data_IF_893994440068
#
_entry.id   IF_893994440068
#
_cell.length_a   1.000
_cell.length_b   1.000
_cell.length_c   1.000
_cell.angle_alpha   90.00
_cell.angle_beta   90.00
_cell.angle_gamma   90.00
#
_symmetry.space_group_name_H-M   'P 1'
#
loop_
_entity.id
_entity.type
_entity.pdbx_description
1 polymer ?
#
# COMPACT_ATOMS: atom_id res chain seq x y z
N UNK A 1 14.01 33.55 -50.27
CA UNK A 1 14.73 32.43 -50.42
C UNK A 1 14.83 32.06 -49.25
N UNK A 2 13.30 30.86 -49.59
CA UNK A 2 12.64 29.92 -48.31
C UNK A 2 13.81 28.37 -48.68
N UNK A 3 13.77 28.16 -47.28
CA UNK A 3 14.24 26.79 -47.20
C UNK A 3 12.92 26.03 -45.88
N UNK A 4 12.33 24.98 -45.95
CA UNK A 4 11.62 24.38 -45.45
C UNK A 4 12.53 23.32 -44.10
N UNK A 5 11.61 23.06 -43.14
CA UNK A 5 11.94 21.59 -42.22
C UNK A 5 10.36 21.60 -41.65
N UNK A 6 9.55 20.69 -42.31
CA UNK A 6 9.20 19.86 -41.55
C UNK A 6 8.92 18.90 -40.62
N UNK A 7 7.29 19.23 -40.28
CA UNK A 7 6.30 18.52 -39.22
C UNK A 7 5.60 17.22 -40.16
N UNK A 8 6.00 16.21 -39.81
CA UNK A 8 5.18 15.05 -40.45
C UNK A 8 4.41 14.55 -39.22
N UNK A 9 2.91 14.98 -39.49
CA UNK A 9 1.88 14.18 -38.89
C UNK A 9 1.37 12.80 -39.44
N UNK A 10 1.31 11.82 -39.07
CA UNK A 10 1.10 10.80 -39.62
C UNK A 10 -0.82 10.50 -39.40
N UNK A 11 -0.86 10.46 -40.45
CA UNK A 11 -2.44 10.15 -39.95
C UNK A 11 -2.54 8.52 -40.33
N UNK A 12 -3.13 8.11 -39.57
CA UNK A 12 -3.87 6.54 -39.77
C UNK A 12 -5.11 6.72 -39.87
N UNK A 13 -5.76 6.02 -41.12
CA UNK A 13 -7.46 6.47 -41.33
C UNK A 13 -7.89 4.97 -40.87
N UNK A 14 -9.13 5.92 -40.20
CA UNK A 14 -10.32 5.00 -39.76
C UNK A 14 -11.09 3.75 -40.96
N UNK A 15 -10.69 2.56 -41.09
CA UNK A 15 -11.57 1.48 -41.55
C UNK A 15 -12.62 0.87 -40.75
N UNK A 16 -13.18 1.43 -41.01
CA UNK A 16 -14.86 0.38 -40.51
C UNK A 16 -15.13 -0.72 -41.40
N UNK A 17 -15.24 -1.79 -40.01
CA UNK A 17 -15.83 -3.18 -40.07
C UNK A 17 -17.11 -3.38 -39.38
N UNK A 18 -18.33 -3.05 -39.86
CA UNK A 18 -19.46 -3.51 -39.37
C UNK A 18 -19.66 -4.72 -39.51
N UNK A 19 -19.83 -5.93 -38.81
CA UNK A 19 -20.31 -7.70 -39.03
C UNK A 19 -19.49 -8.61 -38.10
N UNK A 20 -21.02 -8.90 -37.24
CA UNK A 20 -21.34 -10.35 -36.43
C UNK A 20 -20.01 -10.72 -35.41
N UNK A 21 -20.89 -10.53 -34.34
CA UNK A 21 -20.18 -11.45 -32.80
C UNK A 21 -19.78 -10.88 -32.48
N UNK A 22 -20.37 -9.80 -31.09
CA UNK A 22 -19.99 -9.80 -29.66
C UNK A 22 -20.02 -10.52 -28.85
N UNK A 23 -18.95 -11.59 -28.93
CA UNK A 23 -18.23 -11.88 -28.16
C UNK A 23 -17.82 -11.19 -26.63
N UNK A 24 -18.38 -10.88 -25.37
CA UNK A 24 -18.08 -10.39 -24.35
C UNK A 24 -16.46 -10.31 -24.73
N UNK A 25 -16.12 -9.12 -25.14
CA UNK A 25 -14.33 -9.19 -24.52
C UNK A 25 -14.44 -8.64 -23.06
N UNK A 26 -13.69 -9.50 -22.42
CA UNK A 26 -13.46 -9.16 -20.75
C UNK A 26 -12.57 -7.81 -21.01
N UNK A 27 -12.92 -7.04 -20.61
CA UNK A 27 -12.22 -5.89 -20.40
C UNK A 27 -11.12 -6.51 -18.97
N UNK A 28 -10.20 -5.98 -20.08
CA UNK A 28 -8.91 -6.36 -19.31
C UNK A 28 -8.77 -5.19 -18.07
N UNK A 29 -9.58 -5.51 -16.82
CA UNK A 29 -9.62 -4.25 -16.26
C UNK A 29 -7.69 -4.17 -15.51
N UNK A 30 -7.30 -2.66 -15.58
CA UNK A 30 -6.16 -1.98 -15.78
C UNK A 30 -5.54 -3.00 -14.84
N UNK A 31 -4.73 -3.58 -14.65
CA UNK A 31 -3.48 -4.13 -13.63
C UNK A 31 -2.68 -3.97 -12.79
N UNK A 32 -2.60 -2.43 -13.71
CA UNK A 32 -1.48 -1.31 -13.02
C UNK A 32 -1.84 -0.66 -11.69
N UNK A 33 -3.21 -0.57 -11.39
CA UNK A 33 -3.45 0.27 -10.17
C UNK A 33 -3.60 -0.24 -8.87
N UNK A 34 -3.14 -1.45 -8.95
CA UNK A 34 -3.51 -2.66 -7.89
C UNK A 34 -1.70 -3.50 -7.07
N UNK A 35 -0.93 -3.00 -7.63
CA UNK A 35 0.36 -3.00 -7.03
C UNK A 35 1.03 -2.00 -6.29
N UNK A 36 -0.13 -1.40 -5.68
CA UNK A 36 -0.17 0.36 -5.06
C UNK A 36 -0.24 0.03 -3.30
N UNK A 37 0.19 0.40 -2.52
CA UNK A 37 0.39 1.24 -1.65
C UNK A 37 -0.76 1.82 -1.19
N UNK A 38 -1.76 1.61 -0.08
CA UNK A 38 -2.75 2.90 0.24
C UNK A 38 -2.43 3.10 1.51
N UNK A 39 -2.02 4.25 2.22
CA UNK A 39 -1.20 4.11 3.41
C UNK A 39 -0.15 3.14 4.00
N UNK A 40 0.97 2.92 3.08
CA UNK A 40 1.59 1.66 3.33
C UNK A 40 1.31 0.64 3.75
N UNK A 41 0.51 -0.20 3.35
CA UNK A 41 -0.41 -1.28 3.02
C UNK A 41 -0.77 -1.81 1.65
N UNK A 42 -0.70 -2.98 0.99
CA UNK A 42 -1.12 -3.43 0.32
C UNK A 42 -1.61 -4.99 0.04
N UNK A 43 -2.91 -5.19 0.79
CA UNK A 43 -2.96 -6.49 1.08
C UNK A 43 -4.23 -7.08 0.47
N UNK A 44 -4.43 -6.36 -1.27
CA UNK A 44 -5.66 -6.69 -2.23
C UNK A 44 -4.75 -6.76 -3.03
N UNK A 45 -5.38 -7.74 -4.08
CA UNK A 45 -5.45 -8.05 -5.47
C UNK A 45 -6.12 -8.20 -6.11
N UNK A 46 -6.42 -7.87 -7.33
CA UNK A 46 -7.86 -8.51 -8.46
C UNK A 46 -7.27 -9.27 -9.33
N UNK A 47 -8.20 -9.99 -9.58
CA UNK A 47 -8.10 -11.17 -10.16
C UNK A 47 -9.18 -11.52 -11.17
N UNK A 48 -8.95 -12.17 -12.42
CA UNK A 48 -10.37 -12.19 -13.50
C UNK A 48 -11.19 -12.29 -12.93
N UNK A 49 -11.70 -13.75 -11.96
CA UNK A 49 -13.11 -14.00 -11.04
C UNK A 49 -12.78 -13.54 -9.88
N UNK A 50 -12.49 -12.44 -9.22
CA UNK A 50 -12.20 -12.67 -7.80
C UNK A 50 -11.10 -11.30 -6.91
N UNK A 51 -10.70 -12.03 -5.94
CA UNK A 51 -9.50 -10.96 -5.36
C UNK A 51 -8.47 -11.68 -4.91
N UNK A 52 -7.85 -11.74 -4.72
CA UNK A 52 -6.94 -12.26 -3.83
C UNK A 52 -6.41 -11.39 -2.25
N UNK A 53 -5.95 -11.42 -1.35
CA UNK A 53 -6.07 -11.19 -0.29
C UNK A 53 -4.67 -11.55 0.90
N UNK A 54 -4.10 -10.68 1.38
CA UNK A 54 -3.08 -11.16 2.13
C UNK A 54 -3.69 -10.62 3.70
N UNK A 55 -4.04 -11.59 4.57
CA UNK A 55 -4.58 -10.95 5.68
C UNK A 55 -3.81 -12.46 6.81
N UNK A 56 -3.35 -11.81 7.91
CA UNK A 56 -2.95 -13.05 9.32
C UNK A 56 -1.62 -13.98 8.32
N UNK A 57 -0.93 -12.88 7.93
CA UNK A 57 0.37 -14.25 7.02
C UNK A 57 -0.59 -15.44 6.34
N UNK A 58 -1.67 -15.09 6.07
CA UNK A 58 -2.47 -16.22 4.59
C UNK A 58 -2.70 -15.51 3.61
N UNK A 59 -2.80 -16.00 2.47
CA UNK A 59 -2.81 -15.62 1.23
C UNK A 59 -4.23 -15.98 1.20
N UNK A 60 -5.35 -15.64 0.32
CA UNK A 60 -6.79 -16.11 0.42
C UNK A 60 -6.88 -15.49 -1.18
N UNK A 61 -8.29 -16.63 -1.82
CA UNK A 61 -8.82 -15.96 -2.69
C UNK A 61 -10.06 -15.63 -2.59
N UNK A 62 -11.59 -14.93 -2.99
CA UNK A 62 -12.11 -14.78 -3.01
C UNK A 62 -12.58 -14.63 -4.15
N UNK A 63 -14.04 -15.30 -4.74
CA UNK A 63 -14.55 -14.86 -6.06
C UNK A 63 -15.55 -13.81 -6.48
N UNK A 64 -15.91 -12.57 -5.34
CA UNK A 64 -17.22 -12.17 -5.25
C UNK A 64 -18.18 -12.09 -4.51
N UNK A 65 -18.15 -13.56 -4.56
CA UNK A 65 -19.93 -13.88 -3.77
C UNK A 65 -19.82 -13.87 -2.32
N UNK A 66 -20.61 -12.62 -1.92
CA UNK A 66 -20.88 -12.53 -0.73
C UNK A 66 -21.43 -13.35 0.32
N UNK A 67 -21.80 -14.13 -0.18
CA UNK A 67 -22.04 -15.06 0.40
C UNK A 67 -21.77 -16.78 1.05
N UNK A 68 -20.13 -16.21 0.54
CA UNK A 68 -19.39 -17.21 0.95
C UNK A 68 -18.18 -16.27 1.17
N UNK A 69 -17.37 -17.32 2.10
CA UNK A 69 -16.06 -17.34 2.94
C UNK A 69 -14.65 -16.95 1.54
N UNK A 70 -13.90 -16.34 1.91
CA UNK A 70 -12.69 -16.16 1.03
C UNK A 70 -11.72 -17.78 1.10
N UNK A 71 -11.15 -18.65 0.48
CA UNK A 71 -10.55 -19.44 0.65
C UNK A 71 -9.18 -19.57 0.83
N UNK A 72 -7.96 -20.11 1.47
CA UNK A 72 -6.83 -20.02 0.96
C UNK A 72 -6.39 -20.75 0.25
N UNK A 73 -4.86 -19.98 -0.59
CA UNK A 73 -4.59 -20.23 -1.68
C UNK A 73 -3.88 -20.99 -1.54
N UNK A 74 -4.30 -22.51 -1.69
CA UNK A 74 -3.47 -23.77 -1.31
C UNK A 74 -4.37 -24.92 -2.15
N UNK A 75 -3.23 -25.32 -3.15
CA UNK A 75 -3.73 -26.36 -4.24
C UNK A 75 -3.39 -27.55 -2.98
N UNK A 76 -3.39 -28.09 -2.13
CA UNK A 76 -2.75 -29.09 -1.03
C UNK A 76 -3.82 -30.02 -0.77
N UNK A 77 -4.33 -31.16 -1.04
CA UNK A 77 -5.57 -31.56 -0.89
C UNK A 77 -5.28 -31.94 1.15
N UNK A 78 -6.33 -31.32 1.65
CA UNK A 78 -6.47 -31.51 3.37
C UNK A 78 -5.29 -31.13 3.83
N UNK A 79 -5.05 -30.07 3.34
CA UNK A 79 -3.80 -29.07 4.04
C UNK A 79 -4.38 -28.33 5.44
N UNK A 80 -3.87 -28.43 6.66
CA UNK A 80 -4.30 -28.38 7.46
C UNK A 80 -4.51 -26.11 8.04
N UNK A 81 -3.43 -25.75 6.99
CA UNK A 81 -3.31 -24.38 6.90
C UNK A 81 -2.90 -23.74 7.69
N UNK A 82 -2.20 -24.07 8.51
CA UNK A 82 -2.00 -23.95 10.31
C UNK A 82 -0.17 -23.82 10.58
N UNK A 83 -0.12 -24.37 9.27
CA UNK A 83 2.00 -23.79 9.67
C UNK A 83 2.25 -23.26 8.63
N UNK A 84 3.83 -23.03 8.74
CA UNK A 84 4.89 -22.83 7.65
C UNK A 84 4.55 -23.99 6.23
N UNK A 85 4.52 -25.23 6.42
CA UNK A 85 3.96 -25.66 5.06
C UNK A 85 3.50 -25.89 4.43
N UNK A 86 2.28 -24.76 4.72
CA UNK A 86 1.41 -24.56 3.95
C UNK A 86 1.47 -23.31 2.80
N UNK A 87 1.26 -23.56 1.31
CA UNK A 87 1.36 -22.52 0.52
C UNK A 87 0.97 -21.31 0.89
N UNK A 88 -0.46 -21.27 1.33
CA UNK A 88 -0.92 -20.18 1.53
C UNK A 88 -0.37 -19.44 2.83
N UNK A 89 0.04 -19.89 3.73
CA UNK A 89 1.04 -19.18 4.89
C UNK A 89 2.39 -18.42 4.58
N UNK A 90 2.28 -17.56 5.42
CA UNK A 90 3.66 -16.81 5.21
C UNK A 90 4.08 -16.74 7.11
N UNK A 91 5.02 -17.11 7.61
CA UNK A 91 4.71 -16.44 9.51
C UNK A 91 5.12 -15.07 8.98
N UNK A 92 4.68 -14.10 10.00
CA UNK A 92 4.52 -12.61 10.31
C UNK A 92 5.01 -11.56 8.58
N UNK A 93 4.00 -12.12 8.09
CA UNK A 93 4.08 -11.43 6.26
C UNK A 93 3.81 -9.95 6.46
N UNK A 94 4.64 -9.45 6.17
CA UNK A 94 3.90 -7.72 5.82
C UNK A 94 2.99 -7.55 5.30
N UNK A 95 2.37 -6.58 5.43
CA UNK A 95 0.87 -6.56 5.26
C UNK A 95 0.99 -5.81 3.90
N UNK A 96 1.81 -6.44 3.10
CA UNK A 96 2.02 -5.74 1.68
C UNK A 96 2.22 -7.12 0.63
N UNK A 97 1.34 -7.20 -0.28
CA UNK A 97 1.90 -8.22 -1.23
C UNK A 97 1.43 -7.51 -2.95
N UNK A 98 3.13 -7.80 -3.27
CA UNK A 98 2.89 -7.72 -5.28
C UNK A 98 2.77 -8.41 -6.33
N UNK A 99 2.31 -8.23 -7.28
CA UNK A 99 2.07 -9.80 -8.21
C UNK A 99 3.20 -8.98 -9.33
N UNK A 100 3.62 -9.91 -9.47
CA UNK A 100 5.18 -9.41 -11.02
C UNK A 100 4.59 -10.98 -11.44
N UNK A 101 4.35 -11.11 -12.55
CA UNK A 101 4.16 -12.16 -13.47
C UNK A 101 2.69 -13.23 -13.14
N UNK A 102 3.14 -14.44 -13.05
CA UNK A 102 2.18 -15.34 -12.11
C UNK A 102 2.61 -15.67 -10.96
N UNK A 103 3.61 -14.78 -10.08
CA UNK A 103 3.65 -14.88 -8.79
C UNK A 103 3.26 -13.32 -7.77
N UNK A 104 2.95 -14.25 -6.92
CA UNK A 104 2.84 -12.69 -5.35
C UNK A 104 4.25 -12.64 -4.51
N UNK A 105 4.38 -11.63 -4.36
CA UNK A 105 5.72 -11.09 -3.38
C UNK A 105 5.52 -10.86 -2.51
N UNK A 106 5.99 -11.67 -1.22
CA UNK A 106 5.60 -10.98 0.20
C UNK A 106 6.98 -10.71 1.41
N UNK A 107 7.03 -10.32 1.61
CA UNK A 107 8.28 -9.83 2.80
C UNK A 107 7.56 -10.45 4.19
N UNK A 108 8.28 -11.58 4.96
CA UNK A 108 8.03 -11.98 5.92
C UNK A 108 9.30 -11.43 6.89
N UNK A 109 8.58 -10.78 8.01
CA UNK A 109 9.41 -9.87 9.07
C UNK A 109 10.15 -10.85 10.53
N UNK A 110 9.64 -12.21 10.02
CA UNK A 110 10.04 -13.17 10.80
C UNK A 110 11.69 -13.99 10.69
N UNK A 111 12.84 -13.00 11.25
CA UNK A 111 14.11 -13.72 10.49
C UNK A 111 14.40 -14.93 10.33
N UNK A 112 15.34 -15.05 9.32
CA UNK A 112 15.97 -16.65 9.43
C UNK A 112 17.15 -16.48 10.09
N UNK A 113 17.69 -17.15 10.96
CA UNK A 113 19.41 -17.00 11.00
C UNK A 113 20.22 -17.66 10.00
N UNK A 114 21.30 -17.72 9.66
CA UNK A 114 22.35 -18.06 9.07
C UNK A 114 23.14 -18.65 9.73
N UNK A 115 23.10 -20.19 9.93
CA UNK A 115 24.26 -21.38 10.89
C UNK A 115 25.15 -21.14 10.78
N UNK A 116 26.18 -20.48 10.21
CA UNK A 116 27.10 -20.50 9.55
C UNK A 116 27.83 -19.11 9.88
N UNK A 117 27.34 -18.07 9.70
CA UNK A 117 27.74 -16.38 10.14
C UNK A 117 26.59 -16.06 11.42
N UNK A 118 25.46 -16.45 11.39
CA UNK A 118 24.71 -15.99 12.83
C UNK A 118 23.80 -14.81 12.31
N UNK A 119 23.79 -14.30 11.01
CA UNK A 119 23.35 -13.30 10.08
C UNK A 119 21.78 -13.40 10.00
N UNK A 120 21.06 -12.66 10.78
CA UNK A 120 19.86 -13.12 10.60
C UNK A 120 19.24 -12.36 9.47
N UNK A 121 18.67 -12.67 8.36
CA UNK A 121 18.15 -12.30 7.49
C UNK A 121 16.12 -12.50 7.19
N UNK A 122 15.64 -11.41 6.97
CA UNK A 122 14.26 -11.61 6.53
C UNK A 122 13.90 -11.97 5.18
N UNK A 123 13.19 -12.80 4.44
CA UNK A 123 12.96 -13.74 3.49
C UNK A 123 11.76 -12.87 2.81
N UNK A 124 12.12 -13.15 1.45
CA UNK A 124 11.25 -12.29 0.75
C UNK A 124 10.68 -14.00 -0.55
N UNK A 125 9.10 -13.85 -0.29
CA UNK A 125 8.76 -15.14 -0.78
C UNK A 125 8.17 -15.01 -2.23
N UNK A 126 7.91 -15.48 -2.95
CA UNK A 126 6.94 -16.18 -3.98
C UNK A 126 6.05 -17.16 -4.20
N UNK A 127 4.94 -16.77 -3.65
CA UNK A 127 3.60 -17.39 -4.30
C UNK A 127 3.08 -17.84 -5.23
N UNK A 128 2.98 -19.01 -5.92
CA UNK A 128 2.13 -19.26 -7.55
C UNK A 128 1.24 -18.94 -7.13
N UNK A 129 0.03 -18.37 -8.31
CA UNK A 129 -1.35 -17.55 -8.38
C UNK A 129 -2.09 -18.72 -8.11
N UNK A 130 -2.08 -20.10 -8.08
CA UNK A 130 -2.73 -21.14 -8.31
C UNK A 130 -2.37 -21.91 -7.22
N UNK A 131 -1.79 -21.49 -6.57
CA UNK A 131 -1.19 -22.29 -4.60
C UNK A 131 -0.71 -23.29 -5.05
N UNK A 132 0.09 -23.82 -6.07
CA UNK A 132 1.16 -25.38 -6.14
C UNK A 132 2.34 -24.83 -5.65
N UNK A 133 2.93 -23.73 -5.07
CA UNK A 133 3.88 -23.32 -4.62
C UNK A 133 4.48 -22.34 -3.82
N UNK A 134 5.60 -22.11 -3.38
CA UNK A 134 6.01 -20.83 -2.49
C UNK A 134 7.17 -21.39 -2.06
N UNK A 135 8.35 -20.26 -2.67
CA UNK A 135 9.84 -20.46 -2.32
C UNK A 135 10.44 -18.97 -1.63
N UNK A 136 11.43 -18.97 -1.09
CA UNK A 136 11.80 -17.67 -1.23
C UNK A 136 12.97 -17.53 -1.85
N UNK A 137 12.55 -16.24 -2.39
CA UNK A 137 13.12 -15.56 -3.64
C UNK A 137 14.83 -14.57 -3.33
N UNK A 138 14.67 -14.01 -2.24
CA UNK A 138 15.29 -12.94 -1.82
C UNK A 138 15.55 -13.05 -0.46
N UNK A 139 16.49 -12.39 0.14
CA UNK A 139 16.46 -12.09 1.78
C UNK A 139 17.08 -10.92 2.08
N UNK A 140 16.64 -10.04 2.80
CA UNK A 140 16.98 -8.72 3.06
C UNK A 140 17.66 -8.80 5.05
N UNK A 141 18.74 -7.67 5.08
CA UNK A 141 18.75 -7.91 6.64
C UNK A 141 17.89 -7.63 7.48
N UNK A 142 18.08 -7.71 8.70
CA UNK A 142 17.10 -8.03 9.85
C UNK A 142 17.37 -6.28 10.10
N UNK A 143 16.21 -5.70 10.13
CA UNK A 143 16.04 -4.14 10.98
C UNK A 143 14.90 -3.87 11.58
N UNK A 144 15.42 -2.82 12.39
CA UNK A 144 14.03 -2.37 13.89
C UNK A 144 12.42 -1.75 12.45
N UNK A 145 13.10 -1.30 11.57
CA UNK A 145 11.97 -0.92 10.87
C UNK A 145 12.27 -1.43 9.15
N UNK A 146 11.19 -2.09 8.63
CA UNK A 146 11.60 -1.81 7.07
C UNK A 146 10.12 -1.92 6.33
N UNK A 147 10.20 -0.77 5.26
CA UNK A 147 9.21 -0.59 4.09
C UNK A 147 9.78 -1.49 3.07
N UNK A 148 9.09 -1.99 1.63
CA UNK A 148 9.25 -2.77 0.85
C UNK A 148 8.13 -2.29 -0.33
N UNK A 149 8.89 -2.62 -1.31
CA UNK A 149 7.90 -2.18 -2.56
C UNK A 149 8.70 -3.03 -3.64
N UNK A 150 7.90 -3.85 -4.81
CA UNK A 150 8.29 -4.47 -5.65
C UNK A 150 7.68 -3.34 -7.27
N UNK A 151 8.62 -3.32 -8.08
CA UNK A 151 8.64 -1.99 -9.17
C UNK A 151 8.80 -2.58 -10.33
N UNK A 152 8.90 -2.78 -11.76
CA UNK A 152 9.77 -2.98 -12.47
C UNK A 152 10.74 -3.96 -12.17
N UNK A 153 10.21 -5.12 -11.98
CA UNK A 153 11.03 -6.43 -11.55
C UNK A 153 12.35 -6.27 -10.96
N UNK A 154 12.59 -5.19 -9.87
CA UNK A 154 13.14 -4.99 -8.43
C UNK A 154 12.90 -4.69 -7.60
N UNK A 155 13.12 -5.34 -6.11
CA UNK A 155 12.57 -5.37 -4.97
C UNK A 155 13.24 -3.73 -4.70
N UNK A 156 12.69 -2.84 -4.11
CA UNK A 156 12.87 -1.34 -2.98
C UNK A 156 12.69 -2.08 -1.60
N UNK A 157 13.48 -1.57 -1.28
CA UNK A 157 13.47 -1.68 0.37
C UNK A 157 13.85 -0.51 1.11
N UNK A 158 13.72 -0.09 2.58
CA UNK A 158 14.84 0.71 3.08
C UNK A 158 15.21 0.30 4.73
N UNK A 159 16.25 0.93 5.08
CA UNK A 159 17.13 0.28 6.25
C UNK A 159 17.40 1.36 7.03
N UNK A 160 16.85 1.19 8.36
CA UNK A 160 17.65 1.93 9.27
C UNK A 160 19.13 1.88 9.73
N UNK A 161 19.90 2.89 9.67
CA UNK A 161 21.07 2.49 9.68
C UNK A 161 20.95 3.58 11.20
N UNK A 162 21.63 2.75 11.75
CA UNK A 162 21.77 2.58 13.28
C UNK A 162 23.19 3.74 13.40
N UNK A 163 23.16 4.85 14.36
CA UNK A 163 24.64 5.80 14.44
C UNK A 163 25.07 5.21 16.15
N UNK A 164 26.01 5.39 15.90
CA UNK A 164 26.44 5.51 17.70
C UNK A 164 25.96 6.32 18.71
N UNK A 165 25.80 7.09 18.15
CA UNK A 165 24.91 8.15 18.97
C UNK A 165 23.45 8.06 19.29
N UNK A 166 22.55 6.95 19.44
CA UNK A 166 21.22 6.70 19.13
C UNK A 166 20.67 7.12 18.14
N UNK A 167 20.97 8.05 17.20
CA UNK A 167 20.52 8.75 16.12
C UNK A 167 20.27 7.29 14.77
N UNK A 168 19.80 7.33 14.23
CA UNK A 168 19.26 6.79 12.78
C UNK A 168 19.24 7.68 11.69
N UNK A 169 19.65 7.21 10.17
CA UNK A 169 19.31 7.64 9.11
C UNK A 169 18.48 6.52 8.45
N UNK A 170 17.40 6.97 7.10
CA UNK A 170 17.25 6.08 6.55
C UNK A 170 17.88 5.96 4.72
N UNK A 171 18.35 4.55 4.59
CA UNK A 171 18.41 4.17 3.37
C UNK A 171 17.67 3.43 2.60
N UNK A 172 17.58 3.41 1.28
CA UNK A 172 16.93 3.02 0.14
C UNK A 172 18.09 2.41 -0.56
N UNK A 173 17.42 0.75 -0.75
CA UNK A 173 18.49 -0.54 -1.56
C UNK A 173 17.53 -0.75 -2.88
N UNK A 174 18.05 -0.80 -3.73
CA UNK A 174 17.28 -1.77 -4.84
C UNK A 174 18.17 -3.37 -4.88
N UNK A 175 17.46 -4.41 -5.35
CA UNK A 175 17.88 -5.79 -5.67
C UNK A 175 17.20 -6.19 -6.49
N UNK A 176 17.71 -7.39 -7.13
CA UNK A 176 17.09 -8.06 -8.70
C UNK A 176 15.92 -9.23 -7.71
N UNK A 177 15.21 -9.38 -8.05
CA UNK A 177 14.63 -10.42 -7.50
C UNK A 177 14.70 -11.47 -7.77
N UNK A 178 16.37 -11.99 -8.09
CA UNK A 178 16.84 -13.16 -7.55
C UNK A 178 18.16 -13.04 -5.97
N UNK A 179 17.76 -11.27 -5.87
CA UNK A 179 18.34 -11.35 -4.63
C UNK A 179 20.10 -11.17 -5.02
N UNK A 180 20.30 -11.52 -6.31
CA UNK A 180 22.06 -11.29 -6.64
C UNK A 180 22.69 -9.94 -6.97
N UNK A 181 22.06 -8.53 -7.45
CA UNK A 181 22.32 -7.61 -7.53
C UNK A 181 21.77 -6.35 -6.46
N UNK A 182 22.17 -6.30 -5.42
CA UNK A 182 21.96 -5.06 -4.50
C UNK A 182 22.43 -3.99 -4.19
N UNK A 183 22.18 -3.13 -3.92
CA UNK A 183 22.64 -1.77 -4.21
C UNK A 183 22.23 -0.49 -3.56
N UNK A 184 22.86 -0.04 -2.66
CA UNK A 184 21.99 1.39 -1.38
C UNK A 184 22.06 2.13 -2.86
N UNK A 185 21.15 2.96 -3.10
CA UNK A 185 20.66 3.96 -4.49
C UNK A 185 20.20 5.60 -3.37
N UNK A 186 20.16 5.47 -2.59
CA UNK A 186 20.30 6.60 -1.70
C UNK A 186 19.87 6.62 -0.19
N UNK A 187 20.30 7.57 0.82
CA UNK A 187 20.73 8.03 1.68
C UNK A 187 19.90 9.14 2.03
N UNK A 188 19.31 9.02 3.43
CA UNK A 188 18.24 10.31 3.73
C UNK A 188 20.00 11.36 4.82
N UNK A 189 19.48 12.88 4.53
CA UNK A 189 20.34 13.42 5.39
C UNK A 189 19.73 14.06 6.55
N UNK A 190 18.52 13.12 6.41
CA UNK A 190 17.43 13.62 8.23
C UNK A 190 18.01 12.41 9.12
N UNK A 191 17.80 13.14 10.90
CA UNK A 191 18.33 12.10 11.60
C UNK A 191 16.68 11.56 12.42
N UNK A 192 17.21 10.55 12.68
CA UNK A 192 15.15 9.71 13.22
C UNK A 192 14.05 10.08 12.47
N UNK A 193 14.26 10.09 11.26
CA UNK A 193 12.61 10.11 10.53
C UNK A 193 12.17 8.74 10.34
N UNK A 194 12.08 9.20 9.62
CA UNK A 194 11.23 7.63 8.53
C UNK A 194 10.44 7.80 6.76
N UNK A 195 10.33 6.52 6.68
CA UNK A 195 10.06 6.38 5.21
C UNK A 195 8.21 6.31 5.22
N UNK A 196 7.80 7.18 5.39
CA UNK A 196 5.77 6.93 5.07
C UNK A 196 5.71 6.18 3.84
N UNK A 197 6.26 6.53 2.42
CA UNK A 197 5.71 6.12 1.17
C UNK A 197 7.40 5.67 0.81
N UNK A 198 7.23 4.67 0.07
CA UNK A 198 7.93 3.95 -1.06
C UNK A 198 6.93 3.15 -2.12
N UNK A 199 6.97 3.67 -3.19
CA UNK A 199 6.21 3.19 -3.59
C UNK A 199 6.19 3.31 -5.48
N UNK A 200 6.26 2.59 -5.99
CA UNK A 200 6.66 2.30 -7.53
C UNK A 200 5.16 2.55 -8.55
N UNK A 201 5.00 3.64 -9.04
CA UNK A 201 4.24 3.87 -9.97
C UNK A 201 4.05 4.62 -11.54
N UNK A 202 3.88 3.77 -12.67
CA UNK A 202 4.22 4.30 -13.90
C UNK A 202 5.66 4.21 -14.03
N UNK A 203 6.72 4.97 -14.47
CA UNK A 203 7.86 5.45 -14.38
C UNK A 203 8.35 5.63 -13.22
N UNK A 204 7.99 6.44 -12.12
CA UNK A 204 8.98 6.45 -10.96
C UNK A 204 8.82 5.91 -10.15
N UNK A 205 9.62 5.64 -8.96
CA UNK A 205 9.40 5.07 -7.06
C UNK A 205 9.35 6.55 -6.88
N UNK A 206 8.31 6.91 -6.14
CA UNK A 206 7.73 8.01 -5.03
C UNK A 206 8.33 7.29 -3.75
N UNK A 207 9.02 8.85 -3.03
CA UNK A 207 9.52 8.21 -1.61
C UNK A 207 8.97 9.34 -1.19
N UNK A 208 8.17 9.27 0.46
CA UNK A 208 8.20 10.50 1.09
C UNK A 208 9.02 10.09 2.51
N UNK A 209 9.66 11.07 2.70
CA UNK A 209 10.40 11.23 4.22
C UNK A 209 9.98 11.98 5.46
N UNK A 210 10.38 11.79 6.34
CA UNK A 210 10.15 12.92 7.60
C UNK A 210 11.11 12.66 8.37
N UNK A 211 11.64 13.57 8.81
CA UNK A 211 12.62 13.61 10.13
C UNK A 211 13.36 14.74 10.65
N UNK A 212 14.31 15.09 11.12
CA UNK A 212 15.03 16.13 11.79
C UNK A 212 15.73 16.34 11.15
N UNK A 213 15.61 17.49 11.26
CA UNK A 213 17.78 18.13 10.16
C UNK A 213 18.76 18.46 11.41
N UNK A 214 18.38 17.99 12.79
CA UNK A 214 19.82 18.13 14.04
C UNK A 214 19.71 17.15 14.22
N UNK A 215 20.92 16.35 14.84
CA UNK A 215 20.91 15.02 15.47
C UNK A 215 20.12 15.40 17.33
N UNK A 216 19.45 14.34 17.05
CA UNK A 216 18.76 14.32 18.71
C UNK A 216 19.84 14.23 20.05
N UNK A 217 19.54 14.89 21.13
CA UNK A 217 20.41 14.26 21.85
C UNK A 217 19.41 13.48 22.78
N UNK A 218 19.63 12.12 22.10
CA UNK A 218 18.83 11.14 23.09
C UNK A 218 19.25 10.88 24.48
N UNK A 219 20.17 11.42 24.98
CA UNK A 219 20.52 11.42 27.07
C UNK A 219 19.90 12.11 27.86
N UNK A 220 18.93 12.87 27.58
CA UNK A 220 17.79 13.25 28.46
C UNK A 220 16.44 13.38 27.55
N UNK A 221 15.80 12.49 26.84
CA UNK A 221 14.80 11.86 26.54
C UNK A 221 13.70 12.66 26.92
N UNK A 222 13.48 13.02 28.64
CA UNK A 222 12.69 13.49 29.17
C UNK A 222 12.65 15.32 28.99
N UNK A 223 12.96 15.66 28.36
CA UNK A 223 13.62 17.26 27.99
C UNK A 223 13.77 17.54 26.66
N UNK A 224 13.12 16.78 25.68
CA UNK A 224 13.17 16.83 24.26
C UNK A 224 11.88 17.41 24.61
N UNK A 225 11.90 18.66 23.25
CA UNK A 225 10.55 19.28 23.16
C UNK A 225 10.38 18.93 21.46
N UNK A 226 9.65 17.87 21.61
CA UNK A 226 9.57 17.14 20.21
C UNK A 226 8.49 18.25 19.31
N UNK A 227 7.79 19.41 19.87
CA UNK A 227 7.31 20.40 18.91
C UNK A 227 8.18 21.43 18.69
N UNK A 228 9.27 21.91 19.18
CA UNK A 228 10.12 22.40 18.70
C UNK A 228 11.33 21.92 17.54
N UNK A 229 11.68 20.21 17.56
CA UNK A 229 12.92 20.17 16.87
C UNK A 229 12.52 20.57 15.19
N UNK A 230 13.62 20.79 14.81
CA UNK A 230 13.48 21.20 13.05
C UNK A 230 13.02 20.18 11.88
N UNK A 231 11.61 19.86 12.20
CA UNK A 231 11.45 18.66 11.13
C UNK A 231 11.45 19.05 10.00
N UNK A 232 11.37 18.53 8.85
CA UNK A 232 11.43 18.52 7.42
C UNK A 232 10.97 17.44 7.48
N UNK A 233 10.20 17.36 5.37
CA UNK A 233 9.32 16.17 4.81
C UNK A 233 10.06 16.68 3.61
N UNK A 234 10.61 15.56 2.90
CA UNK A 234 10.94 15.48 1.55
C UNK A 234 9.89 14.33 0.76
N UNK A 235 9.42 15.40 -0.44
CA UNK A 235 9.14 14.03 -1.60
C UNK A 235 10.37 13.95 -2.58
N UNK A 236 10.40 12.94 -2.91
CA UNK A 236 11.32 11.98 -3.65
C UNK A 236 10.66 11.35 -4.50
N UNK A 237 10.92 11.81 -6.21
CA UNK A 237 10.68 10.97 -7.07
C UNK A 237 12.43 10.19 -8.01
N UNK A 238 12.32 9.16 -7.77
CA UNK A 238 13.11 8.26 -8.65
C UNK A 238 12.95 7.32 -9.80
N UNK A 239 13.68 7.68 -10.83
CA UNK A 239 13.70 7.10 -12.08
C UNK A 239 14.38 6.03 -12.04
N UNK A 240 13.79 4.70 -12.28
CA UNK A 240 14.99 3.64 -11.73
C UNK A 240 16.00 3.54 -13.27
N UNK A 241 15.44 3.43 -14.52
CA UNK A 241 16.08 4.02 -15.90
C UNK A 241 16.97 4.74 -15.96
N UNK A 242 16.75 5.95 -15.49
CA UNK A 242 18.31 6.66 -15.72
C UNK A 242 18.72 7.18 -14.48
N UNK A 243 18.07 6.42 -13.41
CA UNK A 243 19.22 6.54 -12.11
C UNK A 243 18.99 7.78 -11.71
N UNK A 244 18.02 8.36 -11.83
CA UNK A 244 17.95 9.57 -11.74
C UNK A 244 16.88 10.40 -10.23
N UNK A 245 17.05 11.03 -9.47
CA UNK A 245 16.52 11.97 -8.35
C UNK A 245 15.93 12.95 -8.67
N UNK A 246 14.35 12.80 -8.53
CA UNK A 246 14.24 14.68 -8.11
C UNK A 246 13.86 14.77 -7.17
N UNK A 247 14.05 15.72 -6.54
CA UNK A 247 13.69 16.18 -5.01
C UNK A 247 12.77 17.24 -4.97
N UNK A 248 11.45 17.37 -3.91
CA UNK A 248 10.19 18.34 -4.63
C UNK A 248 10.40 18.96 -5.64
N UNK A 249 9.82 18.44 -6.11
CA UNK A 249 9.40 18.65 -8.00
C UNK A 249 8.33 19.66 -6.91
N UNK A 250 8.71 21.34 -8.01
CA UNK A 250 7.61 22.27 -8.25
C UNK A 250 6.33 21.56 -8.53
N UNK A 251 5.84 21.21 -9.48
CA UNK A 251 4.83 20.48 -9.61
C UNK A 251 4.04 20.13 -8.67
N UNK A 252 4.43 19.63 -7.62
CA UNK A 252 3.80 18.85 -5.82
C UNK A 252 4.01 20.25 -5.28
N UNK A 253 4.30 21.23 -5.18
CA UNK A 253 4.79 22.32 -4.47
C UNK A 253 2.95 22.97 -4.45
N UNK A 254 2.62 22.91 -3.06
CA UNK A 254 1.40 24.14 -3.43
C UNK A 254 1.58 24.77 -2.01
N UNK A 255 1.82 26.33 -1.51
CA UNK A 255 2.54 27.25 -0.68
C UNK A 255 2.58 26.36 0.84
N UNK A 256 3.45 26.14 1.73
CA UNK A 256 3.52 26.14 2.90
C UNK A 256 3.32 24.65 2.82
N UNK A 257 3.00 23.70 2.29
CA UNK A 257 1.88 22.47 2.27
C UNK A 257 2.55 20.84 2.08
N UNK A 258 2.41 19.98 3.00
CA UNK A 258 3.08 18.69 2.14
C UNK A 258 2.39 17.83 1.03
N UNK A 259 2.67 17.49 0.68
CA UNK A 259 2.41 16.20 -0.11
C UNK A 259 2.20 15.79 0.59
N UNK A 260 1.28 14.95 0.56
CA UNK A 260 1.34 12.76 1.05
C UNK A 260 0.23 12.35 -0.06
N UNK A 261 1.40 11.65 -0.35
CA UNK A 261 0.27 10.36 -1.53
C UNK A 261 -0.92 9.51 -0.80
N UNK A 262 -2.10 9.27 -0.73
CA UNK A 262 -2.69 8.55 0.46
C UNK A 262 -3.61 7.80 -0.35
N UNK A 263 -3.55 7.54 -1.65
CA UNK A 263 -4.39 6.52 -2.17
C UNK A 263 -3.59 6.32 -3.91
N UNK A 264 -4.14 5.12 -4.20
CA UNK A 264 -3.99 4.83 -5.94
C UNK A 264 -5.06 4.14 -6.06
N UNK A 265 -5.98 4.74 -6.94
CA UNK A 265 -7.00 3.85 -7.40
C UNK A 265 -7.16 4.21 -8.97
N UNK A 266 -7.29 3.62 -10.06
CA UNK A 266 -8.33 3.77 -11.45
C UNK A 266 -6.97 4.36 -12.04
N UNK A 267 -5.94 4.06 -12.03
CA UNK A 267 -4.83 4.59 -12.58
C UNK A 267 -4.65 6.28 -12.20
N UNK A 268 -5.24 6.91 -11.43
CA UNK A 268 -5.35 8.05 -10.45
C UNK A 268 -4.03 7.75 -8.95
N UNK A 269 -3.57 9.00 -8.80
CA UNK A 269 -2.80 9.19 -7.49
C UNK A 269 -3.90 9.84 -6.95
N UNK A 270 -4.41 10.03 -5.82
CA UNK A 270 -4.91 10.72 -4.36
C UNK A 270 -3.63 11.61 -3.59
N UNK A 271 -4.03 12.81 -3.70
CA UNK A 271 -2.96 13.14 -2.77
C UNK A 271 -4.25 14.28 -1.82
N UNK A 272 -3.42 14.44 -0.68
CA UNK A 272 -3.70 16.02 0.07
C UNK A 272 -2.42 16.69 0.84
N UNK A 273 -2.73 18.31 0.04
CA UNK A 273 -1.69 18.88 0.72
C UNK A 273 -2.34 18.94 2.47
N UNK A 274 -1.01 18.79 2.94
CA UNK A 274 -0.99 18.86 4.62
C UNK A 274 -0.96 19.90 5.27
N UNK A 275 -2.40 20.93 5.90
CA UNK A 275 -2.51 22.20 6.39
C UNK A 275 -2.90 21.60 7.68
N UNK A 276 -1.98 21.50 8.97
CA UNK A 276 -2.00 21.11 10.44
C UNK A 276 -2.93 21.81 11.00
N UNK A 277 -3.21 23.32 10.53
CA UNK A 277 -4.22 23.82 11.05
C UNK A 277 -5.81 23.50 10.69
N UNK A 278 -5.72 23.28 8.88
CA UNK A 278 -6.90 22.93 8.29
C UNK A 278 -8.00 21.98 9.54
N UNK A 279 -9.16 22.52 9.31
CA UNK A 279 -10.25 21.71 9.55
C UNK A 279 -11.09 21.03 8.87
N UNK A 280 -10.78 21.29 7.27
CA UNK A 280 -11.35 20.70 6.40
C UNK A 280 -9.99 19.76 5.65
N UNK A 281 -9.96 18.97 5.47
CA UNK A 281 -9.15 18.04 4.34
C UNK A 281 -9.55 18.99 3.09
N UNK A 282 -8.90 19.16 2.10
CA UNK A 282 -8.73 19.12 0.36
C UNK A 282 -8.40 18.01 -0.18
N UNK A 283 -8.79 17.15 -0.95
CA UNK A 283 -8.44 15.98 -1.86
C UNK A 283 -8.08 16.58 -3.43
N UNK A 284 -7.31 16.02 -3.74
CA UNK A 284 -6.86 16.03 -5.41
C UNK A 284 -6.58 15.21 -5.80
N UNK A 285 -6.54 14.70 -7.27
CA UNK A 285 -6.06 13.74 -8.36
C UNK A 285 -5.28 14.16 -8.89
N UNK A 286 -4.25 13.25 -9.39
CA UNK A 286 -3.86 13.56 -10.69
C UNK A 286 -2.96 11.75 -11.67
N UNK A 287 -2.86 12.09 -12.41
CA UNK A 287 -2.89 10.73 -13.49
C UNK A 287 -1.26 10.63 -12.70
N UNK A 288 -0.44 9.39 -13.74
CA UNK A 288 0.84 8.99 -13.60
C UNK A 288 2.11 9.83 -13.80
N UNK A 289 1.39 10.44 -15.50
CA UNK A 289 2.38 11.45 -15.88
C UNK A 289 2.52 12.72 -14.88
N UNK A 290 3.82 13.01 -14.75
CA UNK A 290 4.33 14.57 -14.06
C UNK A 290 3.95 16.04 -14.66
N UNK A 291 3.23 15.61 -16.31
CA UNK A 291 2.99 16.81 -16.96
C UNK A 291 1.64 16.97 -16.87
N UNK A 292 0.77 15.78 -16.41
CA UNK A 292 -0.78 16.28 -15.68
C UNK A 292 -1.64 17.00 -14.40
N UNK A 293 -1.76 17.97 -14.87
CA UNK A 293 -2.53 19.09 -13.88
C UNK A 293 -3.42 17.84 -12.51
N UNK A 294 -2.89 18.43 -11.27
CA UNK A 294 -3.89 18.01 -10.21
C UNK A 294 -5.29 18.44 -10.62
N UNK A 295 -5.96 17.80 -10.10
CA UNK A 295 -7.38 17.92 -10.66
C UNK A 295 -8.04 17.79 -9.20
N UNK A 296 -9.09 18.45 -8.84
CA UNK A 296 -9.76 18.88 -7.53
C UNK A 296 -10.52 18.13 -7.56
N UNK A 297 -10.69 16.99 -5.66
CA UNK A 297 -11.79 15.74 -6.31
C UNK A 297 -12.95 16.44 -5.09
N UNK A 298 -12.65 16.79 -3.65
CA UNK A 298 -13.66 17.15 -2.92
C UNK A 298 -12.90 18.02 -1.38
N UNK A 299 -13.69 17.97 -0.48
CA UNK A 299 -13.67 18.91 0.56
C UNK A 299 -14.42 17.91 1.57
N UNK A 300 -13.13 17.31 3.00
CA UNK A 300 -13.64 16.36 3.82
C UNK A 300 -13.57 17.07 5.07
N UNK A 301 -14.07 16.59 6.13
CA UNK A 301 -13.89 17.03 7.63
C UNK A 301 -12.33 16.14 7.78
N UNK A 302 -11.61 16.64 8.55
CA UNK A 302 -10.58 16.36 9.35
C UNK A 302 -9.66 15.35 9.91
N UNK A 303 -11.53 14.87 10.08
CA UNK A 303 -11.10 13.91 10.68
C UNK A 303 -11.09 12.39 9.57
N UNK A 304 -11.51 12.26 8.42
CA UNK A 304 -11.30 11.86 7.24
C UNK A 304 -9.92 11.76 6.78
N UNK A 305 -9.45 9.87 6.35
CA UNK A 305 -7.99 10.06 6.10
C UNK A 305 -7.94 9.20 4.86
N UNK A 306 -8.83 7.88 4.76
CA UNK A 306 -8.78 7.61 3.26
C UNK A 306 -9.94 8.29 2.77
N UNK A 307 -10.01 7.86 1.07
CA UNK A 307 -11.12 8.37 0.50
C UNK A 307 -10.49 7.47 -0.97
N UNK A 308 -11.36 8.03 -2.13
CA UNK A 308 -11.51 6.52 -3.33
C UNK A 308 -12.38 8.10 -4.75
N UNK A 309 -12.69 7.51 -5.14
CA UNK A 309 -13.46 7.45 -6.42
C UNK A 309 -15.04 8.52 -5.67
N UNK A 310 -15.70 8.47 -5.08
CA UNK A 310 -16.85 8.21 -4.32
C UNK A 310 -16.78 8.67 -3.11
N UNK A 311 -16.30 8.35 -2.50
CA UNK A 311 -16.27 8.49 -1.04
C UNK A 311 -15.05 9.06 -0.09
N UNK A 312 -15.40 9.27 0.74
CA UNK A 312 -14.29 9.38 2.23
C UNK A 312 -14.57 8.74 3.51
N UNK A 313 -13.92 8.10 3.89
CA UNK A 313 -13.79 7.12 5.21
C UNK A 313 -13.14 7.68 6.40
N UNK A 314 -13.77 7.53 7.37
CA UNK A 314 -13.03 7.50 9.02
C UNK A 314 -13.95 6.59 9.74
N UNK A 315 -13.08 6.23 10.98
CA UNK A 315 -13.07 5.59 11.54
C UNK A 315 -12.48 6.15 13.18
N UNK A 316 -12.97 5.37 14.56
CA UNK A 316 -12.41 6.26 16.04
C UNK A 316 -10.98 6.20 15.75
N UNK A 317 -10.31 7.00 16.51
CA UNK A 317 -8.73 7.33 16.94
C UNK A 317 -8.66 5.93 17.45
N UNK A 318 -7.67 5.37 18.00
CA UNK A 318 -7.28 3.96 18.50
C UNK A 318 -7.38 4.24 20.29
N UNK A 319 -7.10 5.26 20.41
CA UNK A 319 -7.48 5.71 21.80
C UNK A 319 -8.65 5.74 22.42
N UNK A 320 -10.11 5.25 21.64
CA UNK A 320 -11.21 5.29 21.96
C UNK A 320 -11.70 3.97 22.06
N UNK A 321 -11.18 2.62 22.99
CA UNK A 321 -11.48 1.52 23.13
C UNK A 321 -13.32 1.55 23.07
N UNK A 322 -13.92 2.44 23.18
CA UNK A 322 -15.16 2.01 23.61
C UNK A 322 -15.94 2.66 21.70
N UNK A 323 -15.34 2.36 20.86
CA UNK A 323 -16.03 3.24 19.57
C UNK A 323 -15.70 2.43 18.52
N UNK A 324 -16.40 1.89 17.95
CA UNK A 324 -16.07 0.16 16.53
C UNK A 324 -17.02 0.74 15.59
N UNK A 325 -16.67 1.61 14.59
CA UNK A 325 -17.39 1.94 13.48
C UNK A 325 -16.77 2.67 12.43
N UNK A 326 -17.17 2.81 11.28
CA UNK A 326 -16.99 3.66 10.24
C UNK A 326 -17.92 4.45 9.77
N UNK A 327 -17.14 5.98 9.39
CA UNK A 327 -18.43 6.53 8.72
C UNK A 327 -18.18 7.36 7.32
N UNK A 328 -18.85 7.39 6.34
CA UNK A 328 -18.59 7.31 5.07
C UNK A 328 -19.26 8.92 4.89
N UNK A 329 -18.23 9.86 3.77
CA UNK A 329 -18.80 10.66 3.62
C UNK A 329 -18.52 10.96 1.94
N UNK A 330 -19.59 11.66 1.15
CA UNK A 330 -19.43 12.21 -0.20
C UNK A 330 -17.92 13.00 -0.04
N UNK A 331 -17.78 13.30 -1.53
CA UNK A 331 -16.89 14.80 -2.20
C UNK A 331 -17.26 15.73 -1.59
N UNK A 332 -18.67 16.23 -1.11
CA UNK A 332 -18.43 17.47 -0.41
C UNK A 332 -18.79 17.90 0.93
N UNK A 333 -18.07 16.38 1.38
CA UNK A 333 -17.96 16.40 2.91
C UNK A 333 -18.92 15.96 3.41
N UNK A 334 -20.40 15.75 2.75
CA UNK A 334 -21.12 15.50 3.85
C UNK A 334 -21.52 13.78 4.11
N UNK A 335 -21.96 14.02 5.76
CA UNK A 335 -21.99 12.37 5.98
C UNK A 335 -23.30 11.76 5.36
N UNK A 336 -22.54 10.54 5.01
CA UNK A 336 -23.58 9.57 4.11
C UNK A 336 -24.13 8.26 4.71
N UNK A 337 -23.39 7.48 5.19
CA UNK A 337 -23.59 6.14 6.17
C UNK A 337 -22.40 6.06 7.40
N UNK A 338 -23.30 5.20 8.28
CA UNK A 338 -22.05 4.76 9.43
C UNK A 338 -22.51 3.25 9.64
N UNK A 339 -21.20 2.91 9.73
CA UNK A 339 -21.28 1.12 10.08
C UNK A 339 -20.81 0.87 11.01
N UNK A 340 -21.21 0.25 11.66
CA UNK A 340 -20.88 -0.41 13.09
C UNK A 340 -19.61 -1.37 12.92
N UNK A 341 -18.75 -1.57 13.42
CA UNK A 341 -17.69 -2.55 13.41
C UNK A 341 -17.60 -3.52 14.91
N UNK A 342 -17.31 -4.60 14.46
CA UNK A 342 -16.65 -5.53 15.97
C UNK A 342 -15.38 -4.85 16.46
N UNK A 343 -15.02 -5.06 17.92
CA UNK A 343 -14.27 -4.31 18.30
C UNK A 343 -12.41 -4.86 17.93
N UNK A 344 -11.81 -3.60 17.59
CA UNK A 344 -10.61 -3.66 16.81
C UNK A 344 -9.32 -3.04 17.29
N UNK A 345 -8.13 -3.49 17.30
CA UNK A 345 -7.19 -2.53 17.74
C UNK A 345 -6.24 -1.85 16.37
N UNK A 346 -6.57 -2.19 15.08
CA UNK A 346 -6.29 -1.52 14.33
C UNK A 346 -7.69 -1.76 12.80
N UNK A 347 -7.56 -0.39 11.92
CA UNK A 347 -7.89 -1.05 10.90
C UNK A 347 -8.12 -0.19 9.42
N UNK A 348 -8.43 -0.50 8.30
CA UNK A 348 -8.22 0.21 6.86
C UNK A 348 -8.79 -0.41 6.16
N UNK A 349 -8.91 0.61 5.33
CA UNK A 349 -10.25 0.11 4.08
C UNK A 349 -9.23 0.59 2.38
N UNK A 350 -9.38 0.10 1.71
CA UNK A 350 -9.64 -0.31 0.34
C UNK A 350 -10.14 -0.39 -0.37
N UNK A 351 -10.47 0.60 -1.36
CA UNK A 351 -11.40 0.48 -2.60
C UNK A 351 -11.17 -0.44 -3.82
N UNK A 352 -11.38 -1.47 -4.24
CA UNK A 352 -11.15 -2.03 -5.12
C UNK A 352 -11.55 -2.01 -6.49
N UNK A 353 -12.90 -1.91 -6.43
CA UNK A 353 -13.49 -0.98 -7.82
C UNK A 353 -14.97 -0.81 -7.71
N UNK A 354 -15.99 -0.39 -8.69
CA UNK A 354 -16.96 -0.08 -8.36
C UNK A 354 -18.32 -0.51 -7.84
N UNK A 355 -17.44 -1.43 -7.50
CA UNK A 355 -18.73 -3.01 -6.39
C UNK A 355 -17.93 -2.93 -5.24
N UNK A 356 -16.86 -3.06 -5.09
CA UNK A 356 -16.60 -3.99 -3.74
C UNK A 356 -15.38 -2.65 -2.88
N UNK A 357 -15.75 -2.44 -1.69
CA UNK A 357 -14.62 -2.22 -0.56
C UNK A 357 -14.22 -2.84 0.37
N UNK A 358 -12.95 -3.35 0.78
CA UNK A 358 -12.31 -4.29 1.30
C UNK A 358 -11.81 -3.33 2.99
N UNK A 359 -12.48 -4.01 3.53
CA UNK A 359 -11.75 -3.41 5.51
C UNK A 359 -11.35 -4.66 5.45
N UNK A 360 -9.56 -4.25 6.05
CA UNK A 360 -8.97 -4.97 6.87
C UNK A 360 -8.92 -4.73 7.97
N UNK A 361 -9.09 -5.54 9.79
CA UNK A 361 -8.93 -5.03 10.86
C UNK A 361 -8.25 -6.17 11.94
N UNK A 362 -8.09 -5.60 12.74
CA UNK A 362 -7.43 -6.58 13.89
C UNK A 362 -8.95 -6.76 14.78
N UNK A 363 -9.52 -7.93 14.75
CA UNK A 363 -10.65 -7.84 15.62
C UNK A 363 -10.15 -9.03 16.79
N UNK A 364 -10.77 -8.39 18.08
CA UNK A 364 -10.31 -8.67 19.28
C UNK A 364 -11.40 -8.92 20.06
N UNK A 365 -10.84 -10.60 20.49
CA UNK A 365 -11.92 -11.73 21.16
C UNK A 365 -11.55 -12.18 22.20
N UNK A 366 -11.93 -11.97 23.54
CA UNK A 366 -11.50 -12.48 24.99
C UNK A 366 -10.01 -12.85 25.17
N UNK A 367 -9.51 -11.03 24.41
CA UNK A 367 -8.36 -11.03 24.96
C UNK A 367 -7.09 -11.71 23.79
N UNK A 368 -7.79 -11.96 22.73
CA UNK A 368 -7.18 -12.43 21.24
C UNK A 368 -7.57 -11.86 20.08
N UNK A 369 -6.51 -11.00 19.37
CA UNK A 369 -6.10 -10.43 18.42
C UNK A 369 -6.04 -11.30 17.17
N UNK A 370 -7.12 -10.91 16.02
CA UNK A 370 -6.96 -11.99 15.21
C UNK A 370 -7.14 -11.14 13.76
N UNK A 371 -6.17 -10.89 12.69
CA UNK A 371 -6.40 -10.61 11.51
C UNK A 371 -7.64 -10.70 10.61
N UNK A 372 -8.64 -10.13 10.17
CA UNK A 372 -10.04 -10.35 9.05
C UNK A 372 -10.19 -9.10 7.85
N UNK A 373 -10.40 -9.84 7.00
CA UNK A 373 -10.49 -8.95 6.08
C UNK A 373 -12.33 -9.04 5.63
N UNK A 374 -12.52 -8.28 5.19
CA UNK A 374 -14.37 -7.82 5.13
C UNK A 374 -14.38 -7.17 3.71
N UNK A 375 -15.71 -7.00 3.04
CA UNK A 375 -16.29 -6.66 2.32
C UNK A 375 -17.34 -5.35 2.43
N UNK A 376 -17.54 -4.41 1.70
CA UNK A 376 -18.93 -3.41 1.58
C UNK A 376 -18.98 -3.63 0.22
N UNK A 377 -20.09 -3.72 0.34
CA UNK A 377 -20.89 -3.32 -1.41
C UNK A 377 -21.00 -2.03 -1.52
N UNK A 378 -20.50 -0.99 -2.38
CA UNK A 378 -20.04 0.02 -2.75
C UNK A 378 -21.50 0.95 -3.18
N UNK A 379 -22.31 -0.10 -3.94
CA UNK A 379 -23.60 0.59 -4.48
C UNK A 379 -24.83 0.59 -3.66
N UNK A 380 -24.60 -0.11 -2.13
CA UNK A 380 -25.31 -0.03 -1.26
C UNK A 380 -25.27 1.15 -0.07
N UNK A 381 -23.88 2.08 -0.35
CA UNK A 381 -23.27 2.90 0.30
C UNK A 381 -24.42 4.19 0.35
N UNK A 382 -25.00 4.39 -0.98
CA UNK A 382 -26.00 5.65 -1.56
C UNK A 382 -27.41 5.18 -0.80
N UNK A 383 -27.84 4.27 -0.61
CA UNK A 383 -28.81 3.80 -0.10
C UNK A 383 -28.94 3.36 1.17
N UNK A 384 -28.06 3.81 2.52
CA UNK A 384 -27.69 3.08 3.40
C UNK A 384 -28.05 2.42 4.06
N UNK A 385 -27.92 1.23 3.11
CA UNK A 385 -27.84 -0.41 3.05
C UNK A 385 -26.50 -0.80 3.51
N UNK A 386 -25.40 -0.50 3.16
CA UNK A 386 -24.52 -0.61 3.69
C UNK A 386 -24.19 -1.63 4.39
N UNK A 387 -23.63 -2.37 4.50
CA UNK A 387 -22.79 -3.89 5.81
C UNK A 387 -21.77 -4.20 5.10
N UNK A 388 -20.96 -4.03 6.78
CA UNK A 388 -19.74 -5.12 6.80
C UNK A 388 -20.14 -6.33 6.59
N UNK A 389 -19.60 -7.51 5.71
CA UNK A 389 -19.18 -8.85 5.42
C UNK A 389 -17.89 -9.51 5.50
N UNK A 390 -17.59 -10.43 6.86
CA UNK A 390 -16.61 -10.36 6.59
C UNK A 390 -16.26 -11.94 5.90
N UNK A 391 -15.35 -12.05 5.41
CA UNK A 391 -14.30 -12.60 4.06
C UNK A 391 -13.99 -14.12 4.61
N UNK A 392 -12.73 -13.90 5.61
CA UNK A 392 -12.30 -14.34 6.64
C UNK A 392 -12.33 -15.27 7.69
N UNK A 393 -12.45 -16.66 8.01
CA UNK A 393 -12.35 -16.36 9.39
C UNK A 393 -10.94 -15.73 10.29
N UNK A 394 -11.02 -15.36 10.76
CA UNK A 394 -9.83 -14.72 11.55
C UNK A 394 -8.69 -16.43 12.06
N UNK A 395 -7.52 -16.44 11.34
CA UNK A 395 -7.08 -17.12 11.48
C UNK A 395 -5.93 -16.78 12.37
N UNK A 396 -5.26 -17.28 13.29
CA UNK A 396 -4.11 -16.64 14.12
C UNK A 396 -2.98 -17.06 13.32
N UNK A 397 -2.70 -16.49 12.51
CA UNK A 397 -1.11 -16.76 11.80
C UNK A 397 -0.12 -16.34 12.74
N UNK A 398 -0.72 -15.69 13.98
CA UNK A 398 0.74 -14.67 15.06
C UNK A 398 0.71 -15.91 16.04
N UNK A 399 -0.34 -17.48 16.21
CA UNK A 399 -0.35 -17.77 17.59
C UNK A 399 1.09 -18.85 17.59
N UNK A 400 1.71 -18.85 16.86
CA UNK A 400 2.95 -19.58 17.08
C UNK A 400 4.19 -19.53 17.97
N UNK A 401 4.24 -19.70 18.83
CA UNK A 401 5.28 -19.12 20.13
C UNK A 401 6.18 -18.27 19.69
N UNK A 402 6.47 -17.61 20.17
CA UNK A 402 6.97 -16.45 19.76
C UNK A 402 8.65 -16.39 20.97
#
# INVERSE_FOLDING_TARGET
MEKKTKFKRRMFAVAAIVGMGMTMTQIAFGKESFNAENGGLNYVLPADNGYYFLCGGHLYFWNGDVTKQAVPLCSRPNCSHTTEDCVAMIRDASRKMYEVDDGFYVLSTWPREDSRTGEKMMPIWRVEKDGSGKEIIAEIPEAGSVNYTIFQDKIYYTMEDAQEDGNYQFSIWQMSLDGKDNKQIWQSDLYSGYIDTLQGIGDWLYVSENGCEEIIDWTNEDNIDFEKLPMRTNLYLYQPQAEEWITNPDEYKKEDVLLSIQNIYQDEIYLTYYDSKAEIRKVWEKGFDLEDEAEFVGEFPRKVYKWDDLYGYTWPDRNNENENWFEIYDHNGTFVQKIDLYPYDDVDIVSADEKYAFVYWEQVQDNVSQDVIGVIERDKIATQEATLIQLTKGMNGNSFER
#
